data_IF_702109159172
#
_entry.id   IF_702109159172
#
_cell.length_a   1.000
_cell.length_b   1.000
_cell.length_c   1.000
_cell.angle_alpha   90.00
_cell.angle_beta   90.00
_cell.angle_gamma   90.00
#
_symmetry.space_group_name_H-M   'P 1'
#
loop_
_entity.id
_entity.type
_entity.pdbx_description
1 polymer ?
#
# COMPACT_ATOMS: atom_id res chain seq x y z
N UNK A 1 -7.63 -0.70 12.31
CA UNK A 1 -8.76 -0.04 12.47
C UNK A 1 -8.68 1.36 12.00
N UNK A 2 -10.18 1.65 11.57
CA UNK A 2 -10.45 2.70 10.65
C UNK A 2 -11.28 3.66 11.28
N UNK A 3 -11.00 5.22 11.76
CA UNK A 3 -11.62 5.77 12.68
C UNK A 3 -12.15 7.02 11.87
N UNK A 4 -13.60 7.22 11.84
CA UNK A 4 -14.22 8.42 10.95
C UNK A 4 -15.04 9.48 12.32
N UNK A 5 -15.53 10.42 11.23
CA UNK A 5 -16.53 11.31 11.78
C UNK A 5 -17.67 11.09 12.40
N UNK A 6 -17.94 9.65 11.74
CA UNK A 6 -19.32 8.76 11.73
C UNK A 6 -19.58 8.41 13.11
N UNK A 7 -18.25 7.85 13.67
CA UNK A 7 -17.84 7.54 15.69
C UNK A 7 -17.47 8.37 16.21
N UNK A 8 -17.98 8.51 17.17
CA UNK A 8 -17.54 8.93 18.44
C UNK A 8 -16.59 8.02 19.74
N UNK A 9 -15.25 8.32 18.80
CA UNK A 9 -14.41 7.62 19.62
C UNK A 9 -13.67 7.95 21.52
N UNK A 10 -13.84 7.65 22.51
CA UNK A 10 -13.77 8.07 23.60
C UNK A 10 -11.90 7.76 23.34
N UNK A 11 -11.12 8.37 24.32
CA UNK A 11 -9.52 8.73 24.72
C UNK A 11 -9.38 6.98 25.07
N UNK A 12 -9.78 6.53 26.16
CA UNK A 12 -9.91 4.95 26.21
C UNK A 12 -9.97 3.61 25.43
N UNK A 13 -10.66 3.88 24.53
CA UNK A 13 -10.95 3.47 23.51
C UNK A 13 -9.48 3.22 22.77
N UNK A 14 -9.00 4.75 22.15
CA UNK A 14 -7.74 5.09 21.58
C UNK A 14 -6.62 4.45 22.43
N UNK A 15 -6.58 4.48 23.55
CA UNK A 15 -5.17 4.20 24.49
C UNK A 15 -5.78 2.53 24.37
N UNK A 16 -6.85 1.85 24.86
CA UNK A 16 -6.87 0.27 24.36
C UNK A 16 -6.27 -0.03 22.93
N UNK A 17 -6.55 0.71 22.05
CA UNK A 17 -6.06 0.21 20.70
C UNK A 17 -4.38 0.30 20.80
N UNK A 18 -4.02 1.84 21.05
CA UNK A 18 -2.43 1.33 20.82
C UNK A 18 -2.24 0.81 22.02
N UNK A 19 -2.39 0.52 23.31
CA UNK A 19 -2.22 -1.00 23.78
C UNK A 19 -2.12 -1.73 23.81
N UNK A 20 -2.77 -2.40 22.50
CA UNK A 20 -2.99 -3.65 22.09
C UNK A 20 -2.47 -3.42 20.56
N UNK A 21 -1.16 -2.68 20.44
CA UNK A 21 -0.85 -2.91 18.97
C UNK A 21 -1.90 -2.35 17.90
N UNK A 22 -2.56 -2.03 17.80
CA UNK A 22 -3.63 -1.70 16.87
C UNK A 22 -3.48 -0.37 16.07
N UNK A 23 -3.14 0.07 15.10
CA UNK A 23 -2.92 1.06 14.02
C UNK A 23 -4.13 1.56 13.65
N UNK A 24 -4.76 2.87 14.00
CA UNK A 24 -5.70 3.83 13.65
C UNK A 24 -5.25 4.24 12.11
N UNK A 25 -6.17 3.97 11.29
CA UNK A 25 -6.57 4.90 10.02
C UNK A 25 -7.54 5.96 10.17
N UNK A 26 -7.55 7.20 10.44
CA UNK A 26 -8.44 8.29 9.89
C UNK A 26 -8.70 8.40 8.71
N UNK A 27 -10.50 8.43 8.30
CA UNK A 27 -10.34 8.85 7.34
C UNK A 27 -11.82 10.12 7.26
N UNK A 28 -11.81 10.86 6.10
CA UNK A 28 -13.04 11.71 5.93
C UNK A 28 -14.06 11.25 5.66
N UNK A 29 -15.17 11.59 5.72
CA UNK A 29 -16.40 11.31 5.02
C UNK A 29 -16.54 10.84 4.29
N UNK A 30 -16.05 10.76 2.87
CA UNK A 30 -15.74 10.07 1.93
C UNK A 30 -15.05 9.13 1.47
N UNK A 31 -14.66 8.34 2.43
CA UNK A 31 -13.52 6.99 3.26
C UNK A 31 -12.16 7.10 2.77
N UNK A 32 -11.59 8.16 2.12
CA UNK A 32 -10.39 8.60 2.12
C UNK A 32 -9.37 8.99 3.39
N UNK A 33 -8.46 8.46 3.47
CA UNK A 33 -7.22 8.54 4.56
C UNK A 33 -7.28 9.73 4.41
N UNK A 34 -6.94 10.50 5.78
CA UNK A 34 -6.76 11.51 6.46
C UNK A 34 -5.25 11.36 7.09
N UNK A 35 -4.85 10.51 7.41
CA UNK A 35 -3.90 9.99 8.51
C UNK A 35 -3.85 8.65 9.19
N UNK A 36 -2.76 8.65 9.89
CA UNK A 36 -2.74 7.55 10.53
C UNK A 36 -1.91 7.58 12.16
N UNK A 37 -2.48 6.86 13.13
CA UNK A 37 -2.03 6.87 14.86
C UNK A 37 -1.52 5.34 14.62
N UNK A 38 -0.11 5.19 15.44
CA UNK A 38 0.69 4.14 15.19
C UNK A 38 0.91 3.81 16.59
N UNK A 39 1.06 2.76 17.62
CA UNK A 39 1.45 2.88 18.66
C UNK A 39 3.32 2.93 18.37
N UNK A 40 2.90 3.33 19.67
CA UNK A 40 5.05 3.96 19.68
C UNK A 40 5.91 2.22 19.45
N UNK A 41 6.96 2.44 19.01
CA UNK A 41 7.47 1.13 18.39
C UNK A 41 8.66 1.74 19.34
N UNK A 42 9.05 0.67 20.44
CA UNK A 42 10.06 0.74 21.54
C UNK A 42 11.72 0.78 20.34
N UNK A 43 11.62 -0.38 19.37
CA UNK A 43 12.12 -1.18 18.52
C UNK A 43 12.61 -0.68 16.91
N UNK A 44 13.14 -0.16 16.54
CA UNK A 44 13.10 -0.36 15.08
C UNK A 44 13.87 -1.38 14.49
N UNK A 45 13.44 -1.94 13.47
CA UNK A 45 13.79 -2.87 12.71
C UNK A 45 15.53 -2.59 12.03
N UNK A 46 15.69 -4.08 11.81
CA UNK A 46 16.80 -3.45 10.69
C UNK A 46 16.74 -2.91 9.43
N UNK A 47 15.79 -2.99 8.74
CA UNK A 47 15.33 -2.32 7.57
C UNK A 47 14.70 -0.78 7.91
N UNK A 48 14.20 -0.47 9.19
CA UNK A 48 14.12 0.96 9.53
C UNK A 48 14.92 1.26 9.22
N UNK A 49 16.44 1.17 10.07
CA UNK A 49 17.38 1.54 10.09
C UNK A 49 18.35 1.55 8.70
N UNK A 50 18.31 0.48 7.80
CA UNK A 50 19.12 0.64 6.80
C UNK A 50 17.80 1.82 5.66
N UNK A 51 16.50 2.12 5.88
CA UNK A 51 15.75 3.01 5.55
C UNK A 51 16.19 4.49 5.54
N UNK A 52 16.49 4.78 7.18
CA UNK A 52 17.15 5.74 7.40
C UNK A 52 18.51 5.86 6.80
N UNK A 53 19.11 5.22 6.18
CA UNK A 53 20.98 5.03 6.36
C UNK A 53 20.67 5.71 4.41
N UNK A 54 19.66 5.14 3.75
CA UNK A 54 19.22 5.58 2.37
C UNK A 54 18.58 7.05 2.03
N UNK A 55 18.18 7.25 3.50
CA UNK A 55 17.64 8.83 3.35
C UNK A 55 18.23 9.76 3.19
N UNK A 56 19.40 9.20 3.72
CA UNK A 56 20.92 10.68 3.82
C UNK A 56 21.88 10.75 2.82
N UNK A 57 21.38 9.45 1.71
CA UNK A 57 21.75 9.75 0.62
C UNK A 57 20.87 10.82 -0.48
N UNK A 58 21.80 11.50 -1.40
CA UNK A 58 21.77 12.80 -2.27
C UNK A 58 20.53 12.33 -3.72
N UNK A 59 20.62 10.89 -3.78
CA UNK A 59 20.09 10.75 -4.71
C UNK A 59 18.61 9.24 -4.39
N UNK A 60 18.59 9.59 -3.12
CA UNK A 60 17.43 8.19 -2.75
C UNK A 60 15.98 8.35 -3.63
N UNK A 61 15.93 9.29 -3.92
CA UNK A 61 14.67 9.77 -4.15
C UNK A 61 14.29 8.78 -5.51
N UNK A 62 15.25 9.02 -6.55
CA UNK A 62 15.58 8.10 -7.71
C UNK A 62 15.68 6.91 -7.46
N UNK A 63 16.28 6.40 -6.32
CA UNK A 63 16.35 4.87 -6.38
C UNK A 63 14.95 4.12 -5.51
N UNK A 64 14.54 4.94 -4.58
CA UNK A 64 13.37 4.83 -3.89
C UNK A 64 12.21 4.78 -5.12
N UNK A 65 12.24 6.01 -5.75
CA UNK A 65 11.19 5.77 -6.92
C UNK A 65 11.19 4.67 -8.20
N UNK A 66 12.53 4.30 -8.41
CA UNK A 66 12.52 3.45 -9.50
C UNK A 66 12.56 2.16 -9.19
N UNK A 67 12.54 1.75 -7.59
CA UNK A 67 12.06 0.71 -6.60
C UNK A 67 10.71 0.79 -6.85
N UNK A 68 9.82 1.73 -6.80
CA UNK A 68 8.47 1.47 -6.72
C UNK A 68 7.63 1.60 -7.65
N UNK A 69 8.15 1.97 -9.28
CA UNK A 69 7.94 1.39 -10.29
C UNK A 69 8.02 0.15 -10.85
N UNK A 70 9.17 -0.64 -10.03
CA UNK A 70 9.79 -1.58 -10.01
C UNK A 70 8.44 -2.81 -9.43
N UNK A 71 7.88 -2.09 -8.40
CA UNK A 71 6.79 -2.89 -7.64
C UNK A 71 5.46 -3.03 -8.11
N UNK A 72 5.36 -2.14 -8.83
CA UNK A 72 3.97 -2.10 -9.35
C UNK A 72 3.95 -2.84 -10.72
N UNK A 73 5.23 -2.64 -11.43
CA UNK A 73 5.44 -3.70 -12.25
C UNK A 73 5.23 -5.34 -11.82
N UNK A 74 5.79 -5.68 -10.98
CA UNK A 74 5.94 -6.94 -10.52
C UNK A 74 4.10 -6.85 -10.68
N UNK A 75 3.21 -6.53 -9.56
CA UNK A 75 1.92 -6.71 -9.53
C UNK A 75 1.92 -7.16 -11.07
N UNK A 76 1.92 -6.06 -11.87
CA UNK A 76 1.17 -6.38 -13.03
C UNK A 76 1.74 -7.84 -14.08
N UNK A 77 2.90 -7.58 -13.73
CA UNK A 77 3.27 -9.32 -14.53
C UNK A 77 2.90 -10.63 -14.06
N UNK A 78 2.85 -10.13 -12.34
CA UNK A 78 2.12 -11.37 -11.33
C UNK A 78 0.64 -11.62 -12.40
N UNK A 79 -0.03 -10.61 -12.01
CA UNK A 79 -1.68 -10.72 -12.45
C UNK A 79 -1.86 -11.07 -14.26
N UNK A 80 -0.90 -10.73 -14.68
CA UNK A 80 -0.96 -11.35 -16.23
C UNK A 80 -0.96 -12.95 -16.23
N UNK A 81 0.21 -13.34 -15.41
CA UNK A 81 0.57 -14.90 -15.63
C UNK A 81 -0.19 -15.50 -14.94
N UNK A 82 -1.32 -14.93 -14.03
CA UNK A 82 -2.51 -15.55 -13.55
C UNK A 82 -3.70 -15.98 -14.59
N UNK A 83 -3.48 -14.65 -14.97
CA UNK A 83 -4.95 -14.65 -16.12
C UNK A 83 -4.35 -15.54 -17.33
N UNK A 84 -3.30 -15.58 -18.01
CA UNK A 84 -2.64 -16.33 -18.83
C UNK A 84 -2.92 -17.66 -18.35
N UNK A 85 -2.41 -18.52 -17.50
CA UNK A 85 -2.65 -19.40 -16.77
C UNK A 85 -4.39 -19.79 -16.79
N UNK A 86 -5.66 -19.07 -16.37
CA UNK A 86 -6.35 -19.45 -16.32
C UNK A 86 -7.59 -19.34 -17.89
N UNK A 87 -6.39 -19.13 -18.59
CA UNK A 87 -6.89 -18.70 -20.22
C UNK A 87 -7.36 -17.88 -20.44
N UNK A 88 -7.30 -16.50 -19.98
CA UNK A 88 -7.63 -15.07 -20.14
C UNK A 88 -6.51 -14.47 -20.74
N UNK A 89 -5.42 -14.91 -21.83
CA UNK A 89 -4.46 -14.18 -22.17
C UNK A 89 -4.88 -12.45 -22.55
N UNK A 90 -4.21 -11.50 -22.52
CA UNK A 90 -4.15 -10.02 -23.13
C UNK A 90 -3.52 -10.10 -24.20
N UNK A 91 -4.33 -9.13 -25.06
CA UNK A 91 -3.24 -8.68 -26.21
C UNK A 91 -2.17 -8.20 -26.10
N UNK A 92 -1.33 -8.13 -26.57
CA UNK A 92 0.20 -6.89 -26.31
C UNK A 92 -0.06 -6.06 -26.24
N UNK A 93 -0.52 -5.09 -26.96
CA UNK A 93 -1.45 -3.89 -26.90
C UNK A 93 -2.06 -3.50 -25.47
N UNK A 94 -3.03 -4.20 -24.69
CA UNK A 94 -3.36 -3.78 -23.67
C UNK A 94 -2.75 -3.79 -22.11
N UNK A 95 -2.04 -4.86 -22.42
CA UNK A 95 -1.06 -4.33 -21.67
C UNK A 95 0.16 -3.56 -21.38
N UNK A 96 0.44 -2.98 -22.48
CA UNK A 96 1.32 -1.90 -22.50
C UNK A 96 0.94 -0.83 -22.26
N UNK A 97 -0.62 -0.26 -22.58
CA UNK A 97 -1.29 0.55 -21.93
C UNK A 97 -1.96 0.50 -20.36
N UNK A 98 -1.90 -0.88 -19.91
CA UNK A 98 -1.92 -0.51 -18.34
C UNK A 98 -0.31 -0.20 -17.39
N UNK A 99 0.69 -0.62 -18.07
CA UNK A 99 1.80 -0.13 -18.02
C UNK A 99 1.99 1.03 -17.82
N UNK A 100 1.65 1.64 -18.85
CA UNK A 100 2.06 3.00 -19.31
C UNK A 100 1.12 4.20 -18.02
N UNK A 101 -0.47 3.35 -17.69
CA UNK A 101 -1.28 3.94 -17.19
C UNK A 101 -1.00 3.49 -15.34
N UNK A 102 -0.30 2.33 -14.88
CA UNK A 102 -0.33 2.23 -13.91
C UNK A 102 1.45 2.96 -13.41
N UNK A 103 2.31 2.31 -14.09
CA UNK A 103 4.04 2.36 -13.53
C UNK A 103 3.91 3.39 -14.01
N UNK A 104 3.93 4.12 -14.82
CA UNK A 104 4.49 5.59 -15.50
C UNK A 104 3.62 6.97 -15.09
N UNK A 105 2.41 6.89 -15.40
CA UNK A 105 1.15 8.15 -14.97
C UNK A 105 1.17 7.97 -13.48
N UNK A 106 1.17 8.62 -12.75
CA UNK A 106 0.23 8.55 -11.24
C UNK A 106 -1.26 8.82 -11.66
N UNK A 107 -2.16 7.59 -10.86
CA UNK A 107 -3.32 7.54 -11.87
C UNK A 107 -4.13 8.61 -10.51
N UNK A 108 -4.59 9.44 -10.58
CA UNK A 108 -5.51 10.48 -9.46
C UNK A 108 -6.38 10.59 -10.22
N UNK A 109 -7.06 9.60 -11.44
CA UNK A 109 -8.11 9.74 -11.91
C UNK A 109 -9.00 8.45 -12.08
N UNK A 110 -9.57 8.23 -11.01
CA UNK A 110 -10.22 6.88 -11.17
C UNK A 110 -11.83 6.68 -11.25
N UNK A 111 -12.27 5.85 -12.35
CA UNK A 111 -13.62 6.06 -12.73
C UNK A 111 -14.84 5.65 -11.39
N UNK A 112 -14.19 4.90 -9.74
CA UNK A 112 -14.44 4.44 -8.94
C UNK A 112 -14.34 5.14 -7.69
N UNK A 113 -14.48 6.58 -7.97
CA UNK A 113 -14.08 7.52 -6.74
C UNK A 113 -14.96 7.85 -5.61
N UNK A 114 -16.37 7.31 -5.60
CA UNK A 114 -17.11 7.18 -3.98
C UNK A 114 -16.58 6.08 -3.36
N UNK A 115 -16.26 4.14 -4.12
CA UNK A 115 -16.45 3.42 -3.71
C UNK A 115 -14.79 3.52 -2.96
N UNK A 116 -13.95 4.07 -3.74
CA UNK A 116 -12.82 3.78 -3.62
C UNK A 116 -12.03 4.74 -2.02
N UNK A 117 -12.80 5.37 -1.64
CA UNK A 117 -12.47 6.07 -0.20
C UNK A 117 -12.34 4.95 0.74
N UNK A 118 -14.02 4.35 1.15
CA UNK A 118 -13.53 3.35 1.85
C UNK A 118 -12.85 2.03 1.26
N UNK A 119 -12.04 1.82 0.25
CA UNK A 119 -11.18 0.96 -0.06
C UNK A 119 -9.76 1.00 0.17
N UNK A 120 -9.69 2.74 -0.02
CA UNK A 120 -8.57 3.16 0.37
C UNK A 120 -8.24 2.99 1.66
N UNK A 121 -9.23 3.92 2.48
CA UNK A 121 -8.74 2.93 3.91
C UNK A 121 -8.95 2.09 3.94
N UNK A 122 -9.13 0.64 3.80
CA UNK A 122 -8.84 -0.24 4.56
C UNK A 122 -7.92 -1.26 4.06
N UNK A 123 -7.45 -0.78 2.85
CA UNK A 123 -5.38 -0.73 2.21
C UNK A 123 -4.62 -0.09 2.98
N UNK A 124 -4.97 1.17 3.42
CA UNK A 124 -3.90 1.89 4.35
C UNK A 124 -4.07 1.07 5.44
N UNK A 125 -5.16 1.18 6.14
CA UNK A 125 -5.44 -0.03 7.57
C UNK A 125 -4.38 -1.63 7.13
N UNK A 126 -4.53 -1.84 6.37
CA UNK A 126 -3.93 -3.19 6.07
C UNK A 126 -2.22 -2.92 5.90
N UNK A 127 -1.45 -2.02 5.37
CA UNK A 127 0.01 -1.93 5.52
C UNK A 127 -0.31 -1.45 6.51
N UNK A 128 -0.76 -0.13 7.24
CA UNK A 128 -0.45 0.10 8.82
C UNK A 128 -0.17 -0.86 9.82
N UNK A 129 -0.99 -1.87 9.59
CA UNK A 129 -0.70 -3.43 10.00
C UNK A 129 0.42 -3.81 9.99
N UNK A 130 0.87 -4.14 8.65
CA UNK A 130 1.66 -4.44 8.26
C UNK A 130 3.25 -3.83 8.38
N UNK A 131 3.01 -2.84 8.19
CA UNK A 131 4.33 -1.97 8.51
C UNK A 131 4.25 -2.08 10.31
N UNK A 132 3.38 -1.81 10.99
CA UNK A 132 3.83 -2.67 12.85
C UNK A 132 4.42 -3.81 13.02
N UNK A 133 3.65 -4.91 12.03
CA UNK A 133 4.21 -6.05 12.37
C UNK A 133 5.97 -6.36 11.67
N UNK A 134 6.06 -5.18 11.24
CA UNK A 134 7.27 -5.22 10.75
C UNK A 134 8.39 -4.19 11.20
N UNK A 135 7.93 -3.49 12.37
CA UNK A 135 8.76 -2.77 13.04
C UNK A 135 9.19 -1.17 12.21
N UNK A 136 8.19 -0.57 11.42
CA UNK A 136 8.70 0.44 10.27
C UNK A 136 7.46 1.30 10.76
N UNK A 137 8.17 2.39 10.56
CA UNK A 137 7.66 3.63 10.55
C UNK A 137 6.79 3.77 9.02
N UNK A 138 5.21 4.76 9.21
CA UNK A 138 4.48 5.08 7.94
C UNK A 138 5.31 5.91 7.41
N UNK A 139 6.20 6.78 8.04
CA UNK A 139 6.72 8.31 7.15
C UNK A 139 7.85 7.86 7.92
N UNK A 140 9.07 8.51 6.80
CA UNK A 140 10.13 8.16 7.11
C UNK A 140 10.86 10.17 6.81
N UNK A 141 11.70 10.64 7.05
CA UNK A 141 11.77 11.78 6.75
C UNK A 141 13.40 11.89 6.36
N UNK A 142 13.90 12.66 5.19
CA UNK A 142 15.28 12.26 4.93
C UNK A 142 15.63 13.45 4.67
N UNK A 143 16.74 14.02 4.33
CA UNK A 143 17.45 15.76 4.19
C UNK A 143 16.33 16.58 3.68
N UNK A 144 16.87 17.80 3.69
CA UNK A 144 16.16 18.68 3.25
C UNK A 144 14.42 18.60 3.30
N UNK A 145 14.22 17.88 4.44
CA UNK A 145 12.57 18.14 4.95
C UNK A 145 11.51 17.45 4.21
N UNK A 146 11.99 16.30 3.30
CA UNK A 146 11.16 15.61 2.49
C UNK A 146 11.04 14.13 2.79
N UNK A 147 9.62 14.10 2.68
CA UNK A 147 9.20 12.59 3.44
C UNK A 147 9.03 11.95 2.28
N UNK A 148 9.46 10.40 2.79
CA UNK A 148 8.70 9.17 2.41
C UNK A 148 7.64 8.52 3.02
N UNK A 149 6.92 8.66 2.14
CA UNK A 149 5.51 8.39 2.78
C UNK A 149 5.00 6.48 2.56
N UNK A 150 6.17 5.60 2.82
CA UNK A 150 5.79 4.28 3.04
C UNK A 150 4.21 3.37 2.86
N UNK A 151 3.24 4.33 3.91
CA UNK A 151 2.25 3.81 3.83
C UNK A 151 1.72 3.70 2.49
N UNK A 152 1.43 5.03 2.33
CA UNK A 152 0.68 5.62 1.33
C UNK A 152 1.09 4.99 0.12
N UNK A 153 2.89 4.79 -0.11
CA UNK A 153 3.21 3.92 -1.30
C UNK A 153 3.00 2.19 -1.35
N UNK A 154 2.72 2.26 -0.28
CA UNK A 154 2.49 0.31 0.12
C UNK A 154 1.02 0.41 -0.45
N UNK A 155 -0.16 0.67 -0.03
CA UNK A 155 -1.51 1.09 -0.08
C UNK A 155 -1.53 1.09 -1.38
N UNK A 156 -0.71 2.34 -2.50
CA UNK A 156 -0.82 2.46 -3.56
C UNK A 156 -0.70 1.20 -4.62
N UNK A 157 0.34 0.21 -4.16
CA UNK A 157 0.84 -0.75 -4.39
C UNK A 157 -0.35 -1.82 -4.46
N UNK A 158 -0.72 -2.21 -3.52
CA UNK A 158 -2.00 -2.95 -2.90
C UNK A 158 -3.03 -2.47 -3.72
N UNK A 159 -3.63 -1.10 -3.54
CA UNK A 159 -4.38 -0.59 -4.41
C UNK A 159 -5.09 -0.95 -6.22
N UNK A 160 -3.22 -1.27 -6.83
CA UNK A 160 -3.27 -2.02 -8.07
C UNK A 160 -3.73 -2.92 -8.03
N UNK A 161 -3.06 -4.04 -6.82
CA UNK A 161 -3.84 -5.59 -6.72
C UNK A 161 -5.06 -5.62 -7.08
N UNK A 162 -5.14 -4.82 -5.79
CA UNK A 162 -7.33 -5.10 -6.11
C UNK A 162 -7.83 -4.47 -7.13
N UNK A 163 -7.78 -3.12 -7.51
CA UNK A 163 -8.04 -2.86 -9.20
C UNK A 163 -8.16 -3.78 -10.10
N UNK A 164 -7.05 -4.31 -10.18
CA UNK A 164 -6.86 -5.66 -11.38
C UNK A 164 -7.80 -6.91 -10.75
N UNK A 165 -7.68 -7.12 -9.91
CA UNK A 165 -8.62 -8.61 -9.55
C UNK A 165 -10.07 -7.96 -9.59
N UNK A 166 -10.80 -6.70 -9.70
CA UNK A 166 -11.83 -6.00 -9.74
C UNK A 166 -12.12 -6.17 -10.83
N UNK A 167 -11.43 -4.95 -11.70
CA UNK A 167 -11.45 -5.21 -13.60
C UNK A 167 -11.50 -6.21 -14.24
N UNK A 168 -10.88 -7.87 -13.11
CA UNK A 168 -10.75 -9.16 -14.37
C UNK A 168 -11.93 -10.16 -14.02
N UNK A 169 -13.22 -9.38 -13.65
CA UNK A 169 -14.68 -10.64 -13.55
C UNK A 169 -15.41 -9.88 -12.40
N UNK A 170 -15.90 -8.82 -12.30
CA UNK A 170 -16.38 -8.17 -10.92
C UNK A 170 -17.14 -6.71 -11.02
N UNK A 171 -16.89 -6.13 -12.42
CA UNK A 171 -17.27 -4.78 -12.39
C UNK A 171 -18.88 -4.75 -12.66
N UNK A 172 -19.41 -6.03 -12.57
CA UNK A 172 -21.41 -5.65 -12.86
C UNK A 172 -21.79 -5.38 -11.68
N UNK A 173 -21.69 -5.60 -11.02
CA UNK A 173 -21.94 -5.56 -9.33
C UNK A 173 -21.81 -4.85 -8.25
N UNK A 174 -20.61 -4.27 -7.90
CA UNK A 174 -19.94 -3.57 -6.88
C UNK A 174 -20.71 -2.58 -6.33
N UNK A 175 -21.85 -3.09 -5.94
CA UNK A 175 -23.08 -1.43 -5.41
C UNK A 175 -23.17 -2.24 -4.47
N UNK A 176 -22.60 -1.05 -2.52
CA UNK A 176 -22.99 -1.20 -1.79
C UNK A 176 -21.82 -1.75 -0.79
N UNK A 177 -21.96 -1.85 0.52
CA UNK A 177 -20.68 -1.74 1.58
C UNK A 177 -20.57 -3.75 1.69
N UNK A 178 -22.08 -3.93 1.81
CA UNK A 178 -22.05 -5.55 2.11
C UNK A 178 -21.01 -6.24 0.61
N UNK A 179 -21.33 -5.83 -0.47
CA UNK A 179 -20.27 -6.65 -1.90
C UNK A 179 -19.13 -5.92 -1.54
N UNK A 180 -18.46 -5.33 -1.33
CA UNK A 180 -17.51 -4.48 -1.07
C UNK A 180 -16.45 -5.37 0.22
N UNK A 181 -16.96 -5.48 1.27
CA UNK A 181 -16.29 -6.32 2.36
C UNK A 181 -15.98 -7.49 2.15
N UNK A 182 -17.38 -8.31 1.06
CA UNK A 182 -16.83 -9.70 0.69
C UNK A 182 -15.65 -9.69 -0.69
N UNK A 183 -15.80 -8.47 -1.65
CA UNK A 183 -14.49 -9.05 -1.96
C UNK A 183 -13.51 -8.43 -1.57
N UNK A 184 -13.46 -7.59 -0.65
CA UNK A 184 -12.23 -7.29 0.08
C UNK A 184 -11.83 -8.55 1.37
N UNK A 185 -12.56 -9.21 1.75
CA UNK A 185 -12.12 -10.43 2.40
C UNK A 185 -12.17 -11.73 1.37
N UNK A 186 -12.46 -11.65 0.22
CA UNK A 186 -12.22 -12.68 -0.51
C UNK A 186 -10.85 -12.45 -1.47
N UNK A 187 -10.45 -11.48 -1.28
CA UNK A 187 -8.95 -11.31 -1.45
C UNK A 187 -7.93 -10.77 -0.36
N UNK A 188 -8.17 -10.66 0.97
CA UNK A 188 -7.57 -10.71 2.31
C UNK A 188 -6.40 -11.35 2.08
N UNK A 189 -6.72 -12.02 2.05
CA UNK A 189 -5.08 -13.44 2.31
C UNK A 189 -4.08 -13.08 0.79
N UNK A 190 -4.66 -12.55 -0.25
CA UNK A 190 -3.85 -12.29 -2.03
C UNK A 190 -3.09 -11.52 -1.01
N UNK A 191 -3.77 -10.03 -0.32
CA UNK A 191 -3.18 -8.77 -0.34
C UNK A 191 -2.62 -8.97 0.99
N UNK A 192 -2.51 -9.85 2.08
CA UNK A 192 -1.17 -10.18 3.20
C UNK A 192 -0.26 -10.31 2.53
N UNK A 193 -0.40 -11.61 1.74
CA UNK A 193 1.13 -12.29 0.83
C UNK A 193 1.44 -11.05 0.14
N UNK A 194 0.72 -9.91 -0.74
CA UNK A 194 1.56 -9.21 -0.99
C UNK A 194 2.20 -8.22 -0.41
N UNK A 195 1.54 -7.63 0.50
CA UNK A 195 2.33 -6.83 1.65
C UNK A 195 3.53 -7.02 2.30
N UNK A 196 3.64 -8.35 2.36
CA UNK A 196 5.17 -8.74 2.98
C UNK A 196 6.02 -9.30 1.66
N UNK A 197 5.91 -9.35 0.65
CA UNK A 197 6.27 -9.54 -0.87
C UNK A 197 7.34 -8.03 -0.76
N UNK A 198 6.41 -7.51 -1.37
CA UNK A 198 6.59 -5.49 -1.19
C UNK A 198 7.84 -5.00 0.05
N UNK A 199 7.81 -5.61 0.79
CA UNK A 199 8.49 -4.90 2.22
C UNK A 199 9.54 -6.01 2.01
N UNK A 200 9.51 -7.08 1.73
CA UNK A 200 10.84 -8.06 1.40
C UNK A 200 11.64 -7.08 -0.27
N UNK A 201 11.03 -7.12 -1.35
CA UNK A 201 11.66 -6.40 -1.85
C UNK A 201 12.08 -4.84 -1.83
N UNK A 202 11.28 -4.09 -0.80
CA UNK A 202 12.02 -3.27 -0.45
C UNK A 202 13.88 -3.35 0.30
N UNK A 203 13.42 -4.44 1.39
CA UNK A 203 14.60 -5.07 1.79
C UNK A 203 15.86 -4.96 1.27
N UNK A 204 15.75 -5.62 0.41
CA UNK A 204 16.67 -6.37 -0.63
C UNK A 204 17.32 -4.96 -1.26
N UNK A 205 16.38 -4.62 -1.86
CA UNK A 205 16.99 -3.07 -2.82
C UNK A 205 17.81 -2.06 -1.87
N UNK A 206 17.28 -1.94 -0.83
CA UNK A 206 17.86 -1.03 0.42
C UNK A 206 19.51 -1.24 0.92
N UNK A 207 19.11 -2.97 0.75
CA UNK A 207 20.31 -3.64 1.15
C UNK A 207 21.42 -3.58 0.24
N UNK A 208 20.84 -3.79 -1.01
CA UNK A 208 21.52 -3.95 -2.31
C UNK A 208 22.58 -2.68 -2.59
N UNK A 209 21.74 -1.65 -2.53
CA UNK A 209 22.26 0.20 -2.61
C UNK A 209 23.21 0.20 -1.51
N UNK A 210 23.10 -0.28 -0.02
CA UNK A 210 23.33 0.16 0.81
C UNK A 210 25.00 -0.10 0.71
N UNK A 211 25.14 -1.73 0.19
CA UNK A 211 26.65 -2.58 -0.14
C UNK A 211 26.96 -2.04 -1.16
N UNK A 212 26.53 -1.36 -2.30
CA UNK A 212 27.22 -0.21 -3.41
C UNK A 212 27.73 0.43 -3.09
N UNK A 213 27.59 1.37 -1.73
CA UNK A 213 27.65 2.82 -1.40
C UNK A 213 29.16 2.83 -0.47
N UNK A 214 29.11 1.81 0.20
CA UNK A 214 30.50 1.25 0.77
C UNK A 214 31.68 0.81 0.48
#
# INVERSE_FOLDING_TARGET
MIASNRVDWSAAALEACLESGIPIVIVAGSGAPLGSVQPACVSASRLSEDIDELLDRPDWREIYGNWLRAARMRVLAEWRTDRERGGNSLAPGEFKEMVRRYVYSSPDASPFAETMGLWRGALCALAAEELRRSELQPVYWGAGGTALNLLDDMARVLELRLRLEVDSGMERGLTGEAVALRVFHAISDKLDVQCGRILLSLARRVKQVLAEWR
#
